data_IF_800923104237
#
_entry.id   IF_800923104237
#
_cell.length_a   1.000
_cell.length_b   1.000
_cell.length_c   1.000
_cell.angle_alpha   90.00
_cell.angle_beta   90.00
_cell.angle_gamma   90.00
#
_symmetry.space_group_name_H-M   'P 1'
#
loop_
_entity.id
_entity.type
_entity.pdbx_description
1 polymer ?
#
# COMPACT_ATOMS: atom_id res chain seq x y z
N UNK A 1 -40.00 30.46 -21.42
CA UNK A 1 -40.26 29.61 -22.85
C UNK A 1 -38.95 30.33 -23.88
N UNK A 2 -37.92 28.42 -23.87
CA UNK A 2 -38.14 26.82 -24.22
C UNK A 2 -36.65 26.62 -24.00
N UNK A 3 -36.80 25.55 -23.25
CA UNK A 3 -35.78 24.88 -22.92
C UNK A 3 -34.75 24.34 -24.28
N UNK A 4 -33.35 24.50 -24.17
CA UNK A 4 -32.46 23.89 -25.26
C UNK A 4 -31.29 22.93 -24.16
N UNK A 5 -32.26 21.88 -24.31
CA UNK A 5 -31.05 20.64 -24.91
C UNK A 5 -30.04 20.48 -23.45
N UNK A 6 -31.12 19.27 -22.84
CA UNK A 6 -30.16 18.15 -21.55
C UNK A 6 -29.55 17.38 -22.57
N UNK A 7 -28.32 17.47 -23.00
CA UNK A 7 -27.80 16.79 -24.63
C UNK A 7 -26.98 15.72 -23.22
N UNK A 8 -28.01 14.46 -23.28
CA UNK A 8 -27.56 13.22 -23.24
C UNK A 8 -26.58 12.77 -22.36
N UNK A 9 -26.00 12.92 -21.00
CA UNK A 9 -25.08 12.20 -20.52
C UNK A 9 -25.58 10.85 -20.35
N UNK A 10 -25.69 9.89 -21.74
CA UNK A 10 -26.13 8.40 -21.38
C UNK A 10 -25.19 7.29 -22.60
N UNK A 11 -24.00 8.20 -22.70
CA UNK A 11 -23.04 7.57 -24.00
C UNK A 11 -22.04 6.75 -22.95
N UNK A 12 -21.85 6.79 -21.74
CA UNK A 12 -20.51 6.50 -21.09
C UNK A 12 -21.49 5.89 -19.88
N UNK A 13 -22.61 4.84 -20.02
CA UNK A 13 -22.92 3.72 -18.81
C UNK A 13 -21.84 2.99 -19.72
N UNK A 14 -20.43 3.41 -18.89
CA UNK A 14 -19.62 1.92 -18.47
C UNK A 14 -20.65 1.33 -17.93
N UNK A 15 -20.40 -0.23 -18.62
CA UNK A 15 -21.12 -1.43 -18.76
C UNK A 15 -20.81 -2.33 -17.45
N UNK A 16 -21.01 -1.48 -16.62
CA UNK A 16 -20.45 -2.14 -15.13
C UNK A 16 -21.84 -3.22 -14.54
N UNK A 17 -20.66 -4.59 -14.39
CA UNK A 17 -21.10 -5.93 -14.76
C UNK A 17 -21.70 -5.46 -13.22
N UNK A 18 -23.59 -5.93 -13.32
CA UNK A 18 -24.40 -5.79 -12.49
C UNK A 18 -23.81 -6.80 -10.86
N UNK A 19 -23.79 -8.06 -11.71
CA UNK A 19 -23.29 -9.17 -10.72
C UNK A 19 -22.27 -8.75 -9.92
N UNK A 20 -21.11 -8.52 -11.01
CA UNK A 20 -19.72 -7.89 -10.32
C UNK A 20 -20.19 -6.76 -9.47
N UNK A 21 -20.89 -5.85 -9.42
CA UNK A 21 -21.14 -4.84 -8.57
C UNK A 21 -21.98 -5.22 -7.34
N UNK A 22 -22.69 -6.12 -7.34
CA UNK A 22 -23.54 -6.35 -6.19
C UNK A 22 -22.37 -7.77 -5.23
N UNK A 23 -22.21 -8.37 -6.26
CA UNK A 23 -20.95 -9.08 -5.20
C UNK A 23 -19.84 -7.52 -4.26
N UNK A 24 -19.80 -6.79 -5.22
CA UNK A 24 -18.67 -5.90 -4.14
C UNK A 24 -19.53 -5.01 -3.11
N UNK A 25 -20.78 -4.92 -3.52
CA UNK A 25 -21.92 -3.64 -3.09
C UNK A 25 -21.97 -4.69 -1.66
N UNK A 26 -22.24 -6.17 -1.41
CA UNK A 26 -22.52 -6.90 -0.43
C UNK A 26 -21.29 -7.00 0.75
N UNK A 27 -20.17 -7.16 0.06
CA UNK A 27 -19.13 -7.39 1.06
C UNK A 27 -18.21 -6.08 1.26
N UNK A 28 -18.19 -5.20 0.40
CA UNK A 28 -18.03 -3.68 0.25
C UNK A 28 -18.65 -2.96 1.47
N UNK A 29 -19.72 -3.04 2.04
CA UNK A 29 -20.52 -2.36 3.04
C UNK A 29 -19.82 -2.38 4.30
N UNK A 30 -19.92 -3.80 4.61
CA UNK A 30 -19.31 -4.71 5.85
C UNK A 30 -17.89 -4.10 5.83
N UNK A 31 -17.28 -4.20 5.33
CA UNK A 31 -15.73 -3.99 5.00
C UNK A 31 -15.86 -2.44 5.29
N UNK A 32 -16.35 -1.22 4.71
CA UNK A 32 -15.83 -0.24 5.18
C UNK A 32 -16.71 0.19 6.52
N UNK A 33 -17.79 0.00 7.24
CA UNK A 33 -17.82 -0.23 8.18
C UNK A 33 -16.94 -0.65 9.09
N UNK A 34 -16.78 -1.81 9.38
CA UNK A 34 -15.74 -2.27 9.99
C UNK A 34 -14.30 -1.39 10.37
N UNK A 35 -13.86 -1.51 8.71
CA UNK A 35 -12.73 -0.48 9.17
C UNK A 35 -12.85 0.59 9.31
N UNK A 36 -13.93 1.34 9.43
CA UNK A 36 -14.62 2.85 10.23
C UNK A 36 -14.64 2.94 11.92
N UNK A 37 -14.93 1.39 12.38
CA UNK A 37 -14.63 0.80 13.46
C UNK A 37 -13.21 0.60 13.90
N UNK A 38 -12.73 -0.21 13.44
CA UNK A 38 -10.87 0.12 13.41
C UNK A 38 -10.45 1.11 13.40
N UNK A 39 -11.04 1.64 13.14
CA UNK A 39 -10.00 3.64 12.81
C UNK A 39 -10.46 3.74 14.32
N UNK A 40 -11.59 3.87 14.70
CA UNK A 40 -11.84 4.71 16.21
C UNK A 40 -11.24 3.71 17.14
N UNK A 41 -11.18 2.79 16.82
CA UNK A 41 -10.14 1.87 17.97
C UNK A 41 -8.73 2.23 18.29
N UNK A 42 -8.52 2.20 17.28
CA UNK A 42 -6.47 2.59 16.85
C UNK A 42 -6.38 3.83 17.68
N UNK A 43 -7.77 5.22 17.04
CA UNK A 43 -7.47 6.34 17.38
C UNK A 43 -7.53 6.28 19.13
N UNK A 44 -8.33 5.90 19.87
CA UNK A 44 -7.91 5.35 21.13
C UNK A 44 -7.26 5.04 22.17
N UNK A 45 -6.29 3.76 21.20
CA UNK A 45 -5.39 3.13 21.22
C UNK A 45 -4.05 3.18 20.28
N UNK A 46 -3.27 4.40 20.20
CA UNK A 46 -2.36 4.27 18.79
C UNK A 46 -1.38 3.45 18.83
N UNK A 47 -1.39 2.85 20.28
CA UNK A 47 0.00 1.65 20.38
C UNK A 47 -0.46 0.68 19.72
N UNK A 48 -1.77 0.01 19.13
CA UNK A 48 -1.86 -1.50 19.20
C UNK A 48 -1.97 -1.49 17.65
N UNK A 49 -0.88 -2.32 16.84
CA UNK A 49 -0.30 -2.07 15.67
C UNK A 49 -1.46 -3.49 14.94
N UNK A 50 -2.46 -3.95 16.05
CA UNK A 50 -3.68 -4.82 15.14
C UNK A 50 -4.39 -4.44 14.42
N UNK A 51 -5.04 -3.28 14.92
CA UNK A 51 -5.85 -2.42 14.36
C UNK A 51 -5.33 -1.83 12.69
N UNK A 52 -3.86 -1.65 12.85
CA UNK A 52 -3.69 -1.16 11.61
C UNK A 52 -3.70 -2.61 10.98
N UNK A 53 -3.09 -3.22 11.08
CA UNK A 53 -2.99 -4.46 10.10
C UNK A 53 -4.20 -4.86 10.00
N UNK A 54 -5.41 -5.24 10.81
CA UNK A 54 -6.65 -5.60 10.35
C UNK A 54 -7.22 -4.26 9.50
N UNK A 55 -6.67 -3.14 9.25
CA UNK A 55 -7.08 -1.86 8.36
C UNK A 55 -7.08 -2.16 6.90
N UNK A 56 -5.61 -2.26 6.62
CA UNK A 56 -4.51 -2.71 5.53
C UNK A 56 -5.47 -3.65 4.77
N UNK A 57 -5.92 -4.88 5.32
CA UNK A 57 -6.07 -5.90 5.51
C UNK A 57 -7.52 -5.73 4.37
N UNK A 58 -8.33 -5.06 5.77
CA UNK A 58 -10.34 -4.62 4.93
C UNK A 58 -9.59 -3.91 3.88
N UNK A 59 -8.79 -2.48 4.02
CA UNK A 59 -8.70 -1.83 2.47
C UNK A 59 -8.26 -2.19 1.41
N UNK A 60 -7.14 -3.15 1.51
CA UNK A 60 -6.66 -4.21 0.36
C UNK A 60 -7.98 -5.35 -0.52
N UNK A 61 -8.35 -5.73 0.37
CA UNK A 61 -9.72 -6.64 -0.25
C UNK A 61 -10.69 -5.47 -0.58
N UNK A 62 -11.28 -4.30 0.20
CA UNK A 62 -12.25 -3.66 -0.82
C UNK A 62 -11.54 -2.87 -1.97
N UNK A 63 -10.08 -2.39 -2.47
CA UNK A 63 -9.54 -1.90 -3.34
C UNK A 63 -9.76 -2.72 -4.37
N UNK A 64 -9.31 -3.77 -4.17
CA UNK A 64 -9.49 -5.08 -5.23
C UNK A 64 -10.40 -5.57 -5.58
N UNK A 65 -11.62 -5.15 -4.66
CA UNK A 65 -13.41 -5.29 -5.39
C UNK A 65 -13.62 -4.33 -5.91
N UNK A 66 -13.08 -3.00 -6.22
CA UNK A 66 -13.36 -1.86 -6.61
C UNK A 66 -13.22 -1.71 -7.61
N UNK A 67 -11.77 -2.29 -8.19
CA UNK A 67 -10.58 -2.87 -9.17
C UNK A 67 -11.91 -3.65 -10.06
N UNK A 68 -12.16 -4.56 -9.69
CA UNK A 68 -12.93 -5.81 -10.64
C UNK A 68 -14.61 -5.27 -10.83
N UNK A 69 -15.00 -4.46 -9.60
CA UNK A 69 -16.39 -3.87 -10.26
C UNK A 69 -16.15 -2.51 -10.94
N UNK A 70 -14.76 -2.18 -11.89
CA UNK A 70 -14.91 -1.10 -12.22
C UNK A 70 -14.99 0.07 -12.06
N UNK A 71 -14.60 0.39 -10.68
CA UNK A 71 -15.10 1.62 -9.75
C UNK A 71 -13.41 2.36 -9.32
N UNK A 72 -13.04 2.88 -10.22
CA UNK A 72 -11.36 3.81 -10.21
C UNK A 72 -11.83 4.82 -8.81
N UNK A 73 -12.81 5.36 -8.86
CA UNK A 73 -12.91 6.40 -7.62
C UNK A 73 -13.09 5.80 -6.63
N UNK A 74 -13.45 4.34 -6.31
CA UNK A 74 -13.43 4.09 -5.09
C UNK A 74 -11.71 3.54 -4.54
N UNK A 75 -11.37 2.95 -5.98
CA UNK A 75 -10.05 2.12 -6.14
C UNK A 75 -8.61 3.18 -5.52
N UNK A 76 -8.79 4.44 -6.22
CA UNK A 76 -7.80 6.24 -6.19
C UNK A 76 -8.38 6.16 -4.53
N UNK A 77 -8.86 6.31 -3.74
CA UNK A 77 -8.87 6.64 -2.35
C UNK A 77 -8.74 5.48 -1.58
N UNK A 78 -9.02 4.05 -1.83
CA UNK A 78 -8.29 3.12 -1.40
C UNK A 78 -7.00 3.08 -1.29
N UNK A 79 -6.53 3.00 -2.31
CA UNK A 79 -4.77 3.28 -2.63
C UNK A 79 -4.52 4.61 -1.93
N UNK A 80 -4.41 5.75 -1.77
CA UNK A 80 -4.31 6.89 -0.72
C UNK A 80 -4.31 6.37 0.67
N UNK A 81 -5.29 5.87 0.96
CA UNK A 81 -5.62 5.19 2.23
C UNK A 81 -4.35 4.04 2.54
N UNK A 82 -4.20 2.83 2.21
CA UNK A 82 -3.36 2.23 1.85
C UNK A 82 -1.95 2.81 2.16
N UNK A 83 -1.68 3.75 1.15
CA UNK A 83 -0.34 4.19 1.36
C UNK A 83 0.47 5.04 2.53
N UNK A 84 -1.16 5.37 3.05
CA UNK A 84 -0.95 6.32 4.30
C UNK A 84 -0.94 5.72 5.41
N UNK A 85 -1.15 4.56 5.66
CA UNK A 85 -1.43 3.82 6.57
C UNK A 85 -0.20 2.66 6.74
N UNK A 86 0.46 2.49 5.58
CA UNK A 86 1.54 1.70 5.18
C UNK A 86 2.60 2.50 5.56
N UNK A 87 2.56 4.15 5.02
CA UNK A 87 4.01 4.72 6.36
C UNK A 87 3.48 4.84 7.44
N UNK A 88 2.66 4.69 8.09
CA UNK A 88 2.93 4.77 9.54
C UNK A 88 3.70 3.21 9.86
N UNK A 89 3.13 2.19 9.29
CA UNK A 89 3.43 0.82 9.44
C UNK A 89 5.22 0.58 9.32
N UNK A 90 5.37 1.36 8.35
CA UNK A 90 6.77 1.69 8.49
C UNK A 90 7.33 2.18 9.71
N UNK A 91 6.18 3.14 9.67
CA UNK A 91 7.04 4.38 10.77
C UNK A 91 7.88 5.66 10.13
N UNK A 92 7.40 5.96 8.91
CA UNK A 92 7.58 6.53 8.36
C UNK A 92 7.12 7.91 8.48
N UNK A 93 5.53 7.91 8.76
CA UNK A 93 4.54 8.73 8.96
C UNK A 93 4.23 8.59 10.78
N UNK A 94 4.35 10.06 11.38
CA UNK A 94 4.20 9.95 12.91
C UNK A 94 2.37 10.03 12.76
N UNK A 95 1.82 9.23 13.42
CA UNK A 95 0.50 9.25 13.64
C UNK A 95 -0.08 10.33 14.52
N UNK A 96 -1.05 11.61 14.24
CA UNK A 96 -1.21 12.73 14.71
C UNK A 96 -2.65 13.05 14.56
N UNK A 97 -3.72 13.68 15.44
CA UNK A 97 -4.82 14.28 15.25
C UNK A 97 -5.36 14.61 13.63
N UNK A 98 -4.54 15.49 12.98
CA UNK A 98 -4.83 15.77 11.36
C UNK A 98 -4.70 14.58 10.69
N UNK A 99 -3.82 13.85 11.05
CA UNK A 99 -3.54 12.51 10.22
C UNK A 99 -5.12 11.65 10.51
N UNK A 100 -5.50 11.69 11.53
CA UNK A 100 -6.51 10.63 12.17
C UNK A 100 -7.97 11.65 11.33
N UNK A 101 -8.17 12.93 11.48
CA UNK A 101 -9.01 13.49 10.77
C UNK A 101 -8.97 13.11 9.17
N UNK A 102 -7.75 13.10 8.77
CA UNK A 102 -8.26 13.01 7.42
C UNK A 102 -8.40 11.72 6.77
N UNK A 103 -8.29 10.46 7.54
CA UNK A 103 -8.17 9.35 7.36
C UNK A 103 -9.97 8.89 7.59
N UNK A 104 -10.48 9.73 9.00
CA UNK A 104 -11.94 9.50 9.26
C UNK A 104 -12.59 10.27 8.00
N UNK A 105 -12.47 11.38 7.57
CA UNK A 105 -12.80 12.12 6.07
C UNK A 105 -12.53 11.43 4.89
N UNK A 106 -11.79 10.28 4.68
CA UNK A 106 -11.54 9.35 3.08
C UNK A 106 -12.78 8.35 4.04
N UNK A 107 -12.71 7.81 4.95
CA UNK A 107 -13.31 6.60 5.28
C UNK A 107 -15.22 6.67 4.92
N UNK A 108 -15.44 8.38 5.26
CA UNK A 108 -16.51 8.77 5.35
C UNK A 108 -16.84 8.58 3.77
N UNK A 109 -15.61 9.53 2.91
CA UNK A 109 -15.97 9.78 1.48
C UNK A 109 -16.25 7.98 1.19
N UNK A 110 -15.86 7.20 1.39
CA UNK A 110 -16.04 5.68 0.90
C UNK A 110 -17.15 5.27 0.98
N UNK A 111 -17.83 5.20 2.25
CA UNK A 111 -19.17 5.15 2.70
C UNK A 111 -20.37 6.09 1.76
N UNK A 112 -19.94 7.50 1.43
CA UNK A 112 -20.90 8.56 0.52
C UNK A 112 -20.67 7.66 -1.01
N UNK A 113 -19.38 6.85 -1.14
CA UNK A 113 -19.56 6.43 -2.93
C UNK A 113 -20.32 5.04 -2.63
N UNK A 114 -19.50 3.73 -1.88
CA UNK A 114 -20.39 2.62 -1.45
C UNK A 114 -22.16 3.15 -1.94
N UNK A 115 -22.44 4.18 -1.13
CA UNK A 115 -24.02 4.30 -1.18
C UNK A 115 -24.59 4.90 -2.51
N UNK A 116 -23.87 5.27 -2.78
CA UNK A 116 -24.09 6.30 -4.55
C UNK A 116 -24.38 4.65 -5.65
N UNK A 117 -23.69 4.22 -5.15
CA UNK A 117 -23.40 2.65 -6.15
C UNK A 117 -24.68 1.79 -6.01
N UNK A 118 -25.50 1.90 -4.32
CA UNK A 118 -25.84 1.25 -3.96
C UNK A 118 -27.57 1.72 -4.20
N UNK A 119 -27.73 3.41 -4.53
CA UNK A 119 -28.74 3.57 -5.13
C UNK A 119 -28.60 3.66 -6.88
N UNK A 120 -27.68 2.94 -7.34
CA UNK A 120 -27.43 3.01 -8.80
C UNK A 120 -26.87 4.14 -9.24
N UNK A 121 -26.54 5.22 -8.30
CA UNK A 121 -25.60 6.58 -9.20
C UNK A 121 -24.18 6.03 -9.51
N UNK A 122 -23.84 7.48 -10.56
CA UNK A 122 -22.45 7.43 -10.77
C UNK A 122 -21.68 7.71 -9.74
N UNK A 123 -20.60 7.48 -9.59
CA UNK A 123 -19.56 7.64 -8.01
C UNK A 123 -19.03 8.88 -8.58
N UNK A 124 -19.23 9.76 -7.61
CA UNK A 124 -18.20 10.90 -7.69
C UNK A 124 -17.05 10.51 -6.96
N UNK A 125 -15.80 11.44 -8.03
CA UNK A 125 -14.80 11.13 -7.57
C UNK A 125 -14.52 12.18 -6.00
N UNK A 126 -13.37 11.88 -5.43
CA UNK A 126 -13.28 12.50 -4.32
C UNK A 126 -11.78 13.50 -4.36
N UNK A 127 -11.27 14.23 -4.96
CA UNK A 127 -10.13 14.55 -5.32
C UNK A 127 -9.36 15.12 -4.34
N UNK A 128 -10.15 16.14 -3.32
CA UNK A 128 -9.74 16.76 -2.21
C UNK A 128 -9.13 16.03 -0.84
N UNK A 129 -10.32 14.73 -0.80
CA UNK A 129 -9.65 13.94 -0.04
C UNK A 129 -8.24 13.04 -0.22
N UNK A 130 -8.41 12.87 -1.01
CA UNK A 130 -7.12 11.99 -1.79
C UNK A 130 -5.73 13.22 -2.18
N UNK A 131 -5.70 14.30 -2.27
CA UNK A 131 -4.95 15.21 -2.43
C UNK A 131 -4.43 15.27 -0.71
N UNK A 132 -5.40 15.58 0.15
CA UNK A 132 -5.51 15.90 1.49
C UNK A 132 -4.65 14.49 2.34
N UNK A 133 -4.71 13.35 2.41
CA UNK A 133 -3.72 11.80 2.54
C UNK A 133 -2.48 12.22 1.59
N UNK A 134 -2.33 12.86 0.35
CA UNK A 134 -0.80 12.30 -0.10
C UNK A 134 -0.11 13.88 0.54
N UNK A 135 -1.04 15.20 0.58
CA UNK A 135 -0.14 16.12 1.79
C UNK A 135 0.32 15.74 2.87
N UNK A 136 -0.43 14.56 3.33
CA UNK A 136 0.70 14.24 4.66
C UNK A 136 1.76 13.37 4.51
N UNK A 137 1.60 12.30 3.92
CA UNK A 137 2.76 11.74 3.16
C UNK A 137 3.86 12.24 2.63
N UNK A 138 3.38 13.60 2.11
CA UNK A 138 4.62 14.31 1.28
C UNK A 138 4.87 14.90 2.45
N UNK A 139 4.50 15.10 3.78
CA UNK A 139 5.31 15.45 5.22
C UNK A 139 6.41 14.96 5.45
N UNK A 140 5.30 13.48 5.81
CA UNK A 140 6.10 12.35 6.32
C UNK A 140 7.85 12.10 5.67
N UNK A 141 7.54 12.28 4.36
CA UNK A 141 8.52 11.92 3.24
C UNK A 141 9.63 13.35 3.44
N UNK A 142 10.92 12.77 4.08
CA UNK A 142 11.70 14.44 4.17
C UNK A 142 12.27 14.14 2.94
N UNK A 143 12.45 15.56 2.42
CA UNK A 143 12.65 15.82 1.09
C UNK A 143 14.61 15.26 0.95
N UNK A 144 14.91 15.17 1.91
CA UNK A 144 16.31 14.81 2.25
C UNK A 144 16.62 13.13 1.81
N UNK A 145 15.01 12.32 1.95
CA UNK A 145 15.20 10.77 1.61
C UNK A 145 14.62 10.35 0.55
N UNK A 146 13.93 11.51 -0.28
CA UNK A 146 13.12 11.10 -1.60
C UNK A 146 14.09 11.91 -2.70
N UNK A 147 15.61 12.49 -2.50
CA UNK A 147 16.74 12.38 -3.33
C UNK A 147 16.99 11.68 -4.76
N UNK A 148 16.45 10.49 -4.96
CA UNK A 148 16.55 9.86 -6.21
C UNK A 148 15.62 9.94 -7.43
N UNK A 149 14.88 10.23 -7.42
CA UNK A 149 13.99 10.58 -8.78
C UNK A 149 13.38 11.91 -9.14
N UNK A 150 14.98 13.05 -9.41
CA UNK A 150 14.34 13.66 -10.45
C UNK A 150 13.79 13.91 -12.12
N UNK A 151 12.03 13.33 -11.96
CA UNK A 151 12.45 13.16 -13.24
C UNK A 151 12.53 14.36 -13.98
N UNK A 152 13.60 14.83 -14.58
CA UNK A 152 14.06 15.34 -15.65
C UNK A 152 13.37 14.62 -16.73
N UNK A 153 12.10 15.97 -17.41
CA UNK A 153 11.82 15.41 -18.42
C UNK A 153 12.87 15.33 -19.27
N UNK A 154 12.62 14.50 -20.51
CA UNK A 154 13.22 13.95 -21.97
C UNK A 154 14.43 13.45 -21.34
N UNK A 155 14.66 12.37 -21.14
CA UNK A 155 15.12 11.12 -22.25
C UNK A 155 13.81 9.49 -22.37
N UNK A 156 13.49 9.42 -23.42
CA UNK A 156 13.22 7.96 -23.74
C UNK A 156 14.17 7.32 -23.07
N UNK A 157 13.53 6.15 -22.31
CA UNK A 157 14.11 4.88 -21.56
C UNK A 157 14.47 3.87 -23.00
N UNK A 158 15.76 3.77 -23.32
CA UNK A 158 16.42 3.26 -24.28
C UNK A 158 16.19 1.89 -23.38
N UNK A 159 15.65 1.27 -23.92
CA UNK A 159 15.33 -0.19 -23.41
C UNK A 159 16.82 -0.59 -23.54
N UNK A 160 17.52 -0.83 -23.39
CA UNK A 160 18.81 -1.17 -23.75
C UNK A 160 18.74 -2.79 -23.66
N UNK A 161 18.45 -3.46 -24.55
CA UNK A 161 18.48 -5.17 -24.54
C UNK A 161 19.25 -5.67 -23.39
N UNK A 162 18.53 -7.01 -22.82
CA UNK A 162 18.96 -7.43 -21.40
C UNK A 162 19.91 -8.04 -21.81
N UNK A 163 20.55 -8.43 -22.87
CA UNK A 163 21.37 -9.43 -23.73
C UNK A 163 22.82 -8.92 -23.12
N UNK A 164 22.98 -7.05 -23.34
CA UNK A 164 24.43 -6.47 -22.97
C UNK A 164 24.34 -6.58 -21.83
N UNK A 165 24.06 -6.76 -20.87
CA UNK A 165 24.15 -6.41 -19.19
C UNK A 165 24.41 -7.75 -18.86
N UNK A 166 23.91 -8.84 -19.62
CA UNK A 166 24.43 -10.32 -19.01
C UNK A 166 25.83 -10.56 -19.68
N UNK A 167 26.65 -9.88 -20.80
CA UNK A 167 27.92 -9.79 -20.87
C UNK A 167 28.69 -9.15 -20.65
N UNK A 168 28.38 -8.49 -19.85
CA UNK A 168 29.11 -7.45 -18.98
C UNK A 168 29.45 -8.37 -17.58
N UNK A 169 28.57 -8.95 -16.83
CA UNK A 169 28.47 -9.50 -16.04
C UNK A 169 29.55 -10.93 -16.23
N UNK A 170 29.05 -10.93 -17.05
CA UNK A 170 30.06 -12.52 -17.70
C UNK A 170 31.28 -12.36 -17.57
N UNK A 171 31.58 -10.81 -18.15
CA UNK A 171 33.23 -10.58 -18.15
C UNK A 171 33.89 -10.26 -17.40
N UNK A 172 33.30 -9.84 -16.00
CA UNK A 172 33.56 -9.70 -14.94
C UNK A 172 33.46 -10.89 -13.59
N UNK A 173 32.69 -11.96 -14.03
CA UNK A 173 32.68 -13.38 -13.21
C UNK A 173 34.16 -13.96 -13.52
N UNK A 174 35.12 -13.91 -14.77
CA UNK A 174 36.41 -14.19 -14.75
C UNK A 174 37.64 -14.13 -14.25
N UNK A 175 37.11 -12.55 -13.55
CA UNK A 175 38.44 -12.06 -13.04
C UNK A 175 38.55 -12.01 -11.52
N UNK A 176 36.97 -13.40 -11.10
CA UNK A 176 37.41 -13.32 -9.20
C UNK A 176 37.78 -14.50 -9.19
N UNK A 177 38.19 -16.03 -10.00
CA UNK A 177 38.34 -16.90 -9.50
C UNK A 177 39.68 -17.53 -9.06
N UNK A 178 39.90 -16.45 -8.20
CA UNK A 178 41.33 -17.11 -8.12
C UNK A 178 41.91 -16.42 -6.17
N UNK A 179 40.54 -16.05 -5.24
CA UNK A 179 40.83 -16.32 -3.87
C UNK A 179 39.79 -17.43 -3.45
N UNK A 180 40.19 -18.35 -3.30
CA UNK A 180 39.26 -19.71 -2.28
C UNK A 180 38.43 -18.73 -0.90
N UNK A 181 37.63 -19.67 -0.27
CA UNK A 181 37.09 -18.63 1.19
C UNK A 181 38.47 -18.67 2.05
N UNK A 182 38.55 -17.05 2.54
CA UNK A 182 39.45 -16.88 3.35
C UNK A 182 39.63 -17.93 4.64
N UNK A 183 40.37 -18.35 5.34
CA UNK A 183 40.58 -19.47 6.20
C UNK A 183 40.30 -18.91 7.16
N UNK A 184 40.88 -17.73 7.52
CA UNK A 184 40.40 -16.95 8.40
C UNK A 184 39.44 -16.62 8.84
N UNK A 185 38.15 -16.03 7.72
CA UNK A 185 36.46 -16.03 7.50
C UNK A 185 35.88 -17.09 8.22
N UNK A 186 36.84 -18.54 7.59
CA UNK A 186 36.27 -19.81 8.19
C UNK A 186 36.43 -20.43 9.47
N UNK A 187 37.56 -20.19 9.74
CA UNK A 187 37.59 -20.40 11.32
C UNK A 187 36.60 -19.87 12.28
N UNK A 188 36.66 -17.79 11.80
CA UNK A 188 35.89 -17.40 12.84
C UNK A 188 34.68 -17.69 12.75
N UNK A 189 33.96 -18.32 11.42
CA UNK A 189 32.45 -18.74 11.40
C UNK A 189 32.47 -19.98 11.86
N UNK A 190 33.35 -20.64 11.90
CA UNK A 190 33.14 -22.05 12.97
C UNK A 190 33.57 -22.26 14.56
N UNK A 191 33.62 -21.04 14.82
CA UNK A 191 33.85 -20.82 16.24
C UNK A 191 32.81 -19.93 16.62
N UNK A 192 32.39 -19.71 16.31
CA UNK A 192 30.94 -18.74 16.68
C UNK A 192 29.90 -20.08 16.13
N UNK A 193 29.78 -20.24 15.85
CA UNK A 193 28.60 -21.14 15.27
C UNK A 193 28.90 -22.39 16.60
N UNK A 194 30.03 -22.61 17.37
CA UNK A 194 30.19 -23.71 18.57
C UNK A 194 29.24 -22.87 19.18
N UNK A 195 29.61 -21.64 19.53
CA UNK A 195 29.16 -21.32 20.75
C UNK A 195 27.58 -20.41 20.35
N UNK A 196 27.26 -20.08 19.09
CA UNK A 196 25.82 -20.58 19.29
C UNK A 196 25.00 -21.68 19.18
N UNK A 197 25.64 -22.97 19.10
CA UNK A 197 24.97 -24.10 18.99
C UNK A 197 25.22 -24.72 20.87
N UNK A 198 26.24 -23.75 21.90
CA UNK A 198 26.04 -24.23 22.85
C UNK A 198 24.62 -23.72 23.41
N UNK A 199 24.71 -21.92 23.08
CA UNK A 199 24.28 -21.20 23.85
C UNK A 199 22.44 -21.83 23.74
N UNK A 200 22.41 -22.23 22.63
CA UNK A 200 21.34 -22.97 22.13
C UNK A 200 20.58 -23.97 23.18
N UNK A 201 21.73 -24.53 23.39
CA UNK A 201 21.60 -26.52 24.46
C UNK A 201 21.61 -25.94 25.48
N UNK A 202 21.91 -25.16 25.83
CA UNK A 202 21.46 -24.67 27.25
C UNK A 202 20.77 -23.55 27.71
N UNK A 203 20.35 -22.77 26.79
CA UNK A 203 18.35 -22.53 26.66
C UNK A 203 17.48 -23.19 26.48
N UNK A 204 17.62 -24.14 25.60
CA UNK A 204 16.91 -25.93 25.84
C UNK A 204 17.06 -26.57 26.95
N UNK A 205 17.86 -26.76 27.77
CA UNK A 205 18.13 -27.60 29.18
C UNK A 205 16.90 -26.20 29.62
N UNK A 206 17.26 -24.89 30.38
CA UNK A 206 16.50 -23.81 31.07
C UNK A 206 15.22 -24.39 30.40
N UNK A 207 14.55 -24.46 29.46
CA UNK A 207 13.39 -24.48 29.34
C UNK A 207 12.60 -25.48 29.53
N UNK A 208 13.54 -27.23 29.53
CA UNK A 208 13.20 -28.52 30.48
C UNK A 208 13.56 -28.71 31.47
N UNK A 209 13.93 -27.64 32.41
CA UNK A 209 13.84 -27.80 33.90
C UNK A 209 12.82 -27.07 34.57
#
# INVERSE_FOLDING_TARGET
LTVVLRESDSGLRIKRNPTLLAGFLAEGMDIVLDAENLLRRWRQHPGERQELSALLDELTTLGHGAHLADLPQVDELCEALLDLYGAVEESSLAVSERFFDAAENAHEALINMLDQVAAGQDVEPRPECVRALNQLLDQALDPSATGLVKSDGHRTLSVTELNAATEQLASEAEHAETAGPDDEIVEIFLEEAVDILDSAGQALQRWLA
#
